data_IF_846478169009
#
_entry.id   IF_846478169009
#
_cell.length_a   1.000
_cell.length_b   1.000
_cell.length_c   1.000
_cell.angle_alpha   90.00
_cell.angle_beta   90.00
_cell.angle_gamma   90.00
#
_symmetry.space_group_name_H-M   'P 1'
#
loop_
_entity.id
_entity.type
_entity.pdbx_description
1 polymer ?
#
# COMPACT_ATOMS: atom_id res chain seq x y z
N UNK A 1 0.27 -18.97 -20.88
CA UNK A 1 0.77 -17.23 -20.96
C UNK A 1 -0.54 -16.64 -20.09
N UNK A 2 -0.21 -16.26 -19.32
CA UNK A 2 0.77 -15.75 -18.12
C UNK A 2 0.63 -15.48 -16.84
N UNK A 3 1.05 -16.63 -15.45
CA UNK A 3 1.16 -16.23 -14.53
C UNK A 3 2.24 -14.95 -14.37
N UNK A 4 0.99 -13.63 -14.35
CA UNK A 4 2.06 -12.20 -14.18
C UNK A 4 1.95 -12.61 -12.19
N UNK A 5 3.05 -12.45 -12.07
CA UNK A 5 3.63 -12.95 -10.40
C UNK A 5 3.08 -11.55 -10.13
N UNK A 6 1.58 -11.96 -9.03
CA UNK A 6 1.13 -10.68 -8.31
C UNK A 6 2.69 -10.15 -7.53
N UNK A 7 3.68 -11.01 -7.07
CA UNK A 7 5.03 -10.05 -6.58
C UNK A 7 5.37 -9.30 -7.34
N UNK A 8 5.77 -9.34 -8.85
CA UNK A 8 6.07 -8.37 -9.70
C UNK A 8 5.57 -7.22 -9.55
N UNK A 9 4.01 -7.53 -9.25
CA UNK A 9 3.27 -5.82 -9.80
C UNK A 9 3.38 -5.05 -8.61
N UNK A 10 3.51 -6.58 -7.58
CA UNK A 10 3.23 -5.46 -6.10
C UNK A 10 4.82 -4.97 -6.08
N UNK A 11 5.79 -5.42 -6.71
CA UNK A 11 7.19 -4.36 -6.47
C UNK A 11 7.25 -3.36 -7.27
N UNK A 12 6.45 -3.10 -8.88
CA UNK A 12 6.21 -2.38 -9.55
C UNK A 12 5.52 -1.00 -8.88
N UNK A 13 4.00 -1.43 -7.88
CA UNK A 13 3.68 -0.51 -6.95
C UNK A 13 4.50 0.33 -5.94
N UNK A 14 4.74 -0.47 -5.38
CA UNK A 14 5.76 -0.04 -4.48
C UNK A 14 6.93 0.85 -4.74
N UNK A 15 7.49 0.34 -5.85
CA UNK A 15 8.19 1.49 -6.78
C UNK A 15 7.98 2.52 -7.12
N UNK A 16 6.66 2.68 -7.89
CA UNK A 16 6.34 3.93 -8.12
C UNK A 16 5.99 5.32 -6.65
N UNK A 17 5.26 4.22 -5.72
CA UNK A 17 4.74 5.04 -4.87
C UNK A 17 5.97 5.59 -3.81
N UNK A 18 7.59 5.37 -3.73
CA UNK A 18 8.53 5.09 -3.57
C UNK A 18 9.30 5.97 -3.97
N UNK A 19 9.07 6.07 -5.20
CA UNK A 19 9.90 7.25 -6.59
C UNK A 19 8.70 8.73 -6.21
N UNK A 20 7.40 8.70 -6.24
CA UNK A 20 6.57 9.65 -5.78
C UNK A 20 7.24 10.64 -4.25
N UNK A 21 7.70 9.55 -3.10
CA UNK A 21 7.83 9.83 -2.02
C UNK A 21 9.29 11.05 -1.89
N UNK A 22 10.31 10.23 -3.20
CA UNK A 22 11.60 10.34 -3.19
C UNK A 22 11.63 12.07 -4.22
N UNK A 23 10.56 12.28 -4.84
CA UNK A 23 10.56 13.42 -5.65
C UNK A 23 10.38 14.67 -4.22
N UNK A 24 10.35 14.68 -3.09
CA UNK A 24 10.00 15.53 -2.21
C UNK A 24 11.51 16.27 -1.82
N UNK A 25 12.89 15.47 -2.29
CA UNK A 25 13.89 16.00 -2.72
C UNK A 25 15.27 16.14 -2.01
N UNK A 26 15.00 15.97 -0.48
CA UNK A 26 16.03 15.54 0.31
C UNK A 26 15.25 14.64 1.43
N UNK A 27 16.67 13.74 2.16
CA UNK A 27 16.50 12.92 3.50
C UNK A 27 15.64 13.36 4.54
N UNK A 28 15.44 14.58 5.03
CA UNK A 28 14.40 14.87 5.83
C UNK A 28 12.81 14.81 5.21
N UNK A 29 12.53 15.30 3.97
CA UNK A 29 11.35 15.07 3.69
C UNK A 29 10.43 13.84 3.39
N UNK A 30 11.51 12.68 2.67
CA UNK A 30 11.47 11.73 2.85
C UNK A 30 11.26 10.54 3.87
N UNK A 31 12.01 10.88 5.18
CA UNK A 31 11.96 10.40 6.30
C UNK A 31 10.40 10.35 6.45
N UNK A 32 10.05 11.86 6.39
CA UNK A 32 8.94 12.58 7.14
C UNK A 32 7.62 11.77 6.17
N UNK A 33 7.63 11.76 4.60
CA UNK A 33 6.44 10.87 4.10
C UNK A 33 6.80 9.02 4.64
N UNK A 34 7.93 8.88 4.57
CA UNK A 34 8.17 7.29 4.74
C UNK A 34 7.21 6.84 6.03
N UNK A 35 7.86 8.00 7.49
CA UNK A 35 7.09 7.87 8.58
C UNK A 35 5.12 7.90 8.75
N UNK A 36 5.01 8.98 7.65
CA UNK A 36 3.70 9.64 7.07
C UNK A 36 3.06 7.94 6.75
N UNK A 37 3.65 7.22 5.47
CA UNK A 37 3.26 6.33 5.09
C UNK A 37 3.44 4.96 6.22
N UNK A 38 4.47 5.12 7.25
CA UNK A 38 3.87 3.52 7.79
C UNK A 38 2.92 4.10 8.67
N UNK A 39 2.82 5.26 9.05
CA UNK A 39 1.83 5.31 9.59
C UNK A 39 0.16 4.99 8.85
N UNK A 40 0.25 5.52 7.87
CA UNK A 40 -1.18 5.11 6.95
C UNK A 40 -1.37 3.48 6.82
N UNK A 41 0.19 3.20 6.66
CA UNK A 41 0.15 1.51 6.47
C UNK A 41 -0.61 0.79 8.28
N UNK A 42 -0.06 1.24 8.92
CA UNK A 42 -0.43 0.89 10.61
C UNK A 42 -1.82 0.98 11.02
N UNK A 43 -2.05 2.44 10.07
CA UNK A 43 -3.95 2.34 10.79
C UNK A 43 -4.67 1.94 9.52
N UNK A 44 -4.63 1.69 8.03
CA UNK A 44 -4.77 0.61 8.02
C UNK A 44 -5.25 -0.63 8.19
N UNK A 45 -3.72 -1.25 8.26
CA UNK A 45 -3.51 -2.48 8.55
C UNK A 45 -4.22 -2.74 10.47
N UNK A 46 -4.90 -2.21 11.29
CA UNK A 46 -5.54 -1.88 12.15
C UNK A 46 -7.12 -1.71 11.72
N UNK A 47 -7.34 -1.00 10.52
CA UNK A 47 -8.40 -1.20 10.18
C UNK A 47 -9.21 -2.58 9.61
N UNK A 48 -7.87 -3.26 8.84
CA UNK A 48 -8.14 -4.32 8.19
C UNK A 48 -8.15 -5.68 9.34
N UNK A 49 -7.49 -5.54 10.02
CA UNK A 49 -7.07 -6.26 11.51
C UNK A 49 -8.35 -6.40 12.18
N UNK A 50 -8.97 -5.29 12.83
CA UNK A 50 -10.07 -5.08 13.86
C UNK A 50 -11.04 -4.60 13.85
N UNK A 51 -12.16 -4.99 12.36
CA UNK A 51 -13.81 -5.56 12.54
C UNK A 51 -13.69 -4.52 11.14
N UNK A 52 -13.00 -3.97 10.32
CA UNK A 52 -13.93 -3.71 9.02
C UNK A 52 -13.57 -5.34 8.24
N UNK A 53 -14.65 -6.46 8.03
CA UNK A 53 -14.91 -7.29 7.72
C UNK A 53 -15.59 -7.15 6.14
N UNK A 54 -14.54 -6.61 5.57
CA UNK A 54 -14.90 -6.48 3.94
C UNK A 54 -15.13 -7.98 3.00
N UNK A 55 -14.92 -9.03 3.61
CA UNK A 55 -16.07 -10.00 3.73
C UNK A 55 -17.45 -9.67 3.17
N UNK A 56 -18.01 -8.66 3.72
CA UNK A 56 -19.15 -8.01 3.69
C UNK A 56 -19.54 -7.55 2.38
N UNK A 57 -18.76 -7.16 1.44
CA UNK A 57 -18.75 -6.60 0.22
C UNK A 57 -18.23 -7.36 -0.86
N UNK A 58 -17.89 -8.89 -0.92
CA UNK A 58 -18.12 -9.60 -1.83
C UNK A 58 -19.43 -9.69 -2.78
N UNK A 59 -19.61 -9.22 -3.55
CA UNK A 59 -21.21 -9.25 -4.20
C UNK A 59 -21.06 -10.56 -4.92
N UNK A 60 -21.39 -11.51 -4.12
CA UNK A 60 -22.04 -13.02 -4.79
C UNK A 60 -22.37 -12.89 -5.81
N UNK A 61 -21.56 -12.79 -7.24
CA UNK A 61 -22.36 -12.69 -8.33
C UNK A 61 -22.80 -14.26 -8.88
N UNK A 62 -24.07 -15.00 -8.29
CA UNK A 62 -25.32 -16.00 -8.80
C UNK A 62 -25.01 -16.21 -10.28
#
# INVERSE_FOLDING_TARGET
>A
MNQAPIWSVTGMVVGIVLGVAAAFGGLGAFLLVLVLGAVGFLVGRIVETGGVDLSGLSPRRR
#
